data_IF_100920462392
#
_entry.id   IF_100920462392
#
_cell.length_a   1.000
_cell.length_b   1.000
_cell.length_c   1.000
_cell.angle_alpha   90.00
_cell.angle_beta   90.00
_cell.angle_gamma   90.00
#
_symmetry.space_group_name_H-M   'P 1'
#
loop_
_entity.id
_entity.type
_entity.pdbx_description
1 polymer ?
#
# COMPACT_ATOMS: atom_id res chain seq x y z
N UNK A 1 -3.31 -8.39 34.04
CA UNK A 1 -3.59 -8.11 32.66
C UNK A 1 -4.73 -7.66 32.14
N UNK A 2 -4.41 -6.65 31.00
CA UNK A 2 -5.78 -5.92 30.36
C UNK A 2 -6.28 -7.29 30.03
N UNK A 3 -7.73 -6.82 30.34
CA UNK A 3 -9.01 -7.72 29.35
C UNK A 3 -8.82 -7.35 28.10
N UNK A 4 -8.35 -8.08 27.46
CA UNK A 4 -8.64 -7.50 25.64
C UNK A 4 -9.99 -8.48 25.15
N UNK A 5 -10.78 -7.53 25.01
CA UNK A 5 -12.24 -8.31 24.98
C UNK A 5 -12.14 -8.72 23.53
N UNK A 6 -11.88 -7.54 22.29
CA UNK A 6 -11.64 -7.84 21.33
C UNK A 6 -10.86 -9.28 20.88
N UNK A 7 -9.51 -9.36 21.12
CA UNK A 7 -9.15 -11.17 21.49
C UNK A 7 -9.81 -11.67 21.91
N UNK A 8 -10.34 -11.76 23.09
CA UNK A 8 -10.92 -12.53 23.51
C UNK A 8 -12.55 -13.34 22.27
N UNK A 9 -13.08 -12.43 22.28
CA UNK A 9 -14.37 -12.76 21.30
C UNK A 9 -13.76 -13.42 19.96
N UNK A 10 -12.72 -12.86 19.49
CA UNK A 10 -12.53 -13.81 18.21
C UNK A 10 -11.68 -15.06 18.56
N UNK A 11 -10.67 -15.09 19.36
CA UNK A 11 -10.51 -16.52 19.95
C UNK A 11 -11.71 -17.57 20.54
N UNK A 12 -12.73 -16.59 20.71
CA UNK A 12 -14.10 -17.80 20.93
C UNK A 12 -14.73 -17.81 19.90
N UNK A 13 -14.70 -17.11 18.72
CA UNK A 13 -15.26 -17.08 17.61
C UNK A 13 -14.52 -18.60 16.80
N UNK A 14 -13.16 -18.40 16.58
CA UNK A 14 -12.09 -19.42 15.89
C UNK A 14 -12.16 -20.50 16.79
N UNK A 15 -12.46 -20.80 18.22
CA UNK A 15 -12.76 -22.14 18.54
C UNK A 15 -13.97 -22.66 18.66
N UNK A 16 -15.27 -21.89 18.39
CA UNK A 16 -16.35 -22.30 17.72
C UNK A 16 -16.73 -22.84 16.56
N UNK A 17 -15.91 -22.37 15.73
CA UNK A 17 -16.31 -22.96 14.16
C UNK A 17 -14.98 -23.55 13.98
N UNK A 18 -14.26 -24.08 14.39
CA UNK A 18 -12.90 -24.94 14.09
C UNK A 18 -11.94 -24.05 13.35
N UNK A 19 -11.60 -22.94 13.53
CA UNK A 19 -11.13 -21.79 12.45
C UNK A 19 -9.25 -22.11 12.95
N UNK A 20 -8.05 -22.32 12.07
CA UNK A 20 -6.68 -22.43 12.12
C UNK A 20 -6.25 -20.98 12.16
N UNK A 21 -5.88 -20.05 12.63
CA UNK A 21 -5.12 -18.82 12.29
C UNK A 21 -3.42 -19.29 12.15
N UNK A 22 -3.14 -18.83 10.59
CA UNK A 22 -1.51 -19.03 10.58
C UNK A 22 -1.17 -17.47 9.93
N UNK A 23 -0.44 -17.43 11.08
CA UNK A 23 0.69 -16.20 10.42
C UNK A 23 1.90 -15.90 9.99
N UNK A 24 1.66 -15.69 8.49
CA UNK A 24 2.37 -15.55 7.63
C UNK A 24 3.38 -13.65 7.36
N UNK A 25 3.68 -13.35 7.88
CA UNK A 25 3.96 -11.48 7.76
C UNK A 25 5.55 -11.28 7.40
N UNK A 26 6.50 -11.65 8.21
CA UNK A 26 8.09 -11.71 7.49
C UNK A 26 8.32 -12.51 6.40
N UNK A 27 7.93 -13.37 6.33
CA UNK A 27 8.07 -14.91 5.63
C UNK A 27 8.08 -14.10 3.93
N UNK A 28 6.80 -13.70 3.92
CA UNK A 28 6.33 -13.07 2.43
C UNK A 28 6.73 -11.60 2.07
N UNK A 29 7.19 -10.89 3.13
CA UNK A 29 8.02 -9.55 2.80
C UNK A 29 9.32 -10.12 2.46
N UNK A 30 10.06 -11.05 3.32
CA UNK A 30 11.32 -11.80 2.98
C UNK A 30 11.83 -12.57 1.31
N UNK A 31 10.41 -12.67 0.84
CA UNK A 31 10.42 -13.11 -0.46
C UNK A 31 9.59 -14.22 -0.90
N UNK A 32 9.40 -14.32 -2.23
CA UNK A 32 8.30 -15.29 -2.56
C UNK A 32 9.07 -15.31 -4.28
N UNK A 33 9.25 -16.46 -5.07
CA UNK A 33 9.97 -17.20 -5.62
C UNK A 33 9.02 -16.51 -7.15
N UNK A 34 9.78 -15.92 -8.01
CA UNK A 34 9.29 -15.39 -9.21
C UNK A 34 10.26 -15.20 -10.43
N UNK A 35 9.99 -16.16 -10.94
CA UNK A 35 11.08 -16.61 -12.17
C UNK A 35 12.46 -16.70 -11.53
N UNK A 36 12.75 -17.44 -10.84
CA UNK A 36 13.95 -17.88 -9.77
C UNK A 36 14.61 -16.89 -8.84
N UNK A 37 13.83 -15.34 -8.86
CA UNK A 37 14.29 -14.80 -7.94
C UNK A 37 13.83 -14.63 -7.08
N UNK A 38 14.29 -14.19 -5.64
CA UNK A 38 13.70 -13.76 -4.56
C UNK A 38 12.86 -12.23 -4.57
N UNK A 39 11.73 -12.23 -4.51
CA UNK A 39 11.03 -10.73 -4.60
C UNK A 39 9.97 -10.73 -3.35
N UNK A 40 9.57 -9.48 -2.82
CA UNK A 40 8.83 -9.19 -1.87
C UNK A 40 7.41 -9.52 -2.05
N UNK A 41 6.60 -10.67 -1.96
CA UNK A 41 5.08 -10.54 -2.06
C UNK A 41 3.97 -10.16 -1.92
N UNK A 42 4.87 -8.83 -0.85
CA UNK A 42 3.42 -7.56 -0.88
C UNK A 42 3.63 -6.73 -2.12
N UNK A 43 4.48 -6.33 -2.05
CA UNK A 43 5.26 -5.28 -3.27
C UNK A 43 5.16 -5.75 -4.22
N UNK A 44 5.38 -6.73 -4.51
CA UNK A 44 5.11 -7.37 -6.02
C UNK A 44 3.73 -7.77 -6.18
N UNK A 45 3.21 -7.87 -5.50
CA UNK A 45 1.85 -8.30 -5.43
C UNK A 45 0.90 -7.11 -5.65
N UNK A 46 0.80 -5.85 -4.93
CA UNK A 46 0.89 -4.52 -5.43
C UNK A 46 0.87 -4.05 -6.30
N UNK A 47 2.34 -4.25 -7.27
CA UNK A 47 2.59 -3.90 -8.35
C UNK A 47 2.27 -4.50 -9.36
N UNK A 48 2.06 -6.17 -9.34
CA UNK A 48 0.81 -6.79 -10.64
C UNK A 48 -0.86 -5.78 -10.91
N UNK A 49 -0.79 -6.18 -9.56
CA UNK A 49 -2.37 -5.44 -9.55
C UNK A 49 -2.84 -3.89 -10.12
N UNK A 50 -1.54 -3.27 -10.23
CA UNK A 50 -1.39 -1.81 -10.74
C UNK A 50 -1.36 -2.31 -12.11
N UNK A 51 -0.81 -3.22 -12.29
CA UNK A 51 -0.09 -3.56 -13.67
C UNK A 51 1.36 -2.77 -14.45
N UNK A 52 2.03 -2.44 -13.11
CA UNK A 52 3.66 -1.76 -12.91
C UNK A 52 4.47 -2.07 -13.05
N UNK A 53 4.36 -3.88 -13.31
CA UNK A 53 5.86 -4.30 -13.18
C UNK A 53 7.03 -3.97 -14.01
N UNK A 54 6.52 -3.52 -15.32
CA UNK A 54 7.13 -3.17 -16.67
C UNK A 54 7.97 -1.17 -16.27
N UNK A 55 7.58 -1.06 -14.62
CA UNK A 55 7.56 0.51 -14.70
C UNK A 55 8.74 0.54 -13.13
N UNK A 56 9.44 -0.51 -12.96
CA UNK A 56 10.16 -0.16 -12.05
C UNK A 56 11.21 0.47 -12.31
N UNK A 57 11.76 0.99 -11.37
CA UNK A 57 13.04 2.40 -11.20
C UNK A 57 14.20 1.36 -11.49
N UNK A 58 14.21 0.20 -10.83
CA UNK A 58 14.94 -0.51 -10.66
C UNK A 58 14.11 -2.09 -11.49
N UNK A 59 14.89 -2.77 -12.14
CA UNK A 59 13.98 -4.14 -12.09
C UNK A 59 14.58 -5.30 -11.53
N UNK A 60 15.82 -5.01 -11.02
CA UNK A 60 16.49 -6.25 -10.77
C UNK A 60 16.08 -6.47 -9.35
N UNK A 61 15.36 -5.17 -8.58
CA UNK A 61 14.71 -5.16 -6.88
C UNK A 61 14.40 -6.43 -6.37
N UNK A 62 14.93 -6.86 -5.22
CA UNK A 62 14.07 -7.68 -4.15
C UNK A 62 12.83 -7.00 -3.52
N UNK A 63 12.57 -5.42 -3.95
CA UNK A 63 11.87 -4.85 -3.25
C UNK A 63 11.34 -3.47 -4.05
N UNK A 64 10.32 -4.36 -4.90
CA UNK A 64 9.44 -3.07 -5.60
C UNK A 64 8.88 -1.83 -4.98
N UNK A 65 9.21 -0.69 -5.00
CA UNK A 65 8.90 0.22 -4.13
C UNK A 65 8.71 1.35 -5.26
N UNK A 66 9.29 1.70 -5.93
CA UNK A 66 9.52 2.95 -6.87
C UNK A 66 9.47 2.42 -8.70
N UNK A 67 8.44 3.32 -8.95
CA UNK A 67 8.26 3.28 -10.16
C UNK A 67 8.16 4.70 -11.34
N UNK A 68 8.20 4.67 -12.40
CA UNK A 68 8.35 5.64 -13.40
C UNK A 68 7.09 5.32 -14.48
N UNK A 69 6.13 5.89 -13.69
CA UNK A 69 4.41 5.22 -15.22
C UNK A 69 4.57 6.44 -15.77
N UNK A 70 3.97 5.85 -17.04
CA UNK A 70 3.37 6.84 -17.85
C UNK A 70 2.50 8.54 -17.29
N UNK A 71 2.59 9.78 -17.25
CA UNK A 71 2.42 10.63 -17.01
C UNK A 71 1.02 10.46 -16.30
N UNK A 72 0.56 10.85 -15.64
CA UNK A 72 -0.94 10.88 -15.08
C UNK A 72 -1.68 12.14 -14.25
N UNK A 73 -3.36 12.27 -14.53
CA UNK A 73 -3.38 13.12 -13.53
C UNK A 73 -3.77 12.58 -12.26
N UNK A 74 -4.05 13.67 -11.16
CA UNK A 74 -4.16 12.83 -10.09
C UNK A 74 -5.38 12.80 -9.99
N UNK A 75 -6.49 12.68 -10.37
CA UNK A 75 -8.23 12.46 -10.65
C UNK A 75 -7.53 10.89 -11.42
N UNK A 76 -6.91 10.33 -12.55
CA UNK A 76 -6.81 9.28 -12.64
C UNK A 76 -6.41 8.06 -11.78
N UNK A 77 -4.76 8.62 -11.24
CA UNK A 77 -4.84 8.24 -10.16
C UNK A 77 -5.93 7.88 -8.93
N UNK A 78 -6.54 8.70 -8.34
CA UNK A 78 -7.43 8.48 -7.48
C UNK A 78 -8.65 7.28 -8.16
N UNK A 79 -8.73 7.68 -9.26
CA UNK A 79 -9.72 6.69 -10.00
C UNK A 79 -9.11 4.92 -9.74
N UNK A 80 -8.00 4.97 -10.18
CA UNK A 80 -7.15 3.91 -10.10
C UNK A 80 -7.00 2.99 -8.74
N UNK A 81 -6.82 4.04 -8.08
CA UNK A 81 -6.66 3.52 -6.79
C UNK A 81 -7.76 3.03 -5.67
N UNK A 82 -8.96 3.55 -6.24
CA UNK A 82 -10.06 3.75 -5.87
C UNK A 82 -10.87 2.05 -5.95
N UNK A 83 -10.38 1.93 -7.72
CA UNK A 83 -10.77 0.90 -8.42
C UNK A 83 -10.47 -0.63 -7.73
N UNK A 84 -9.25 -0.04 -8.02
CA UNK A 84 -7.82 -1.38 -7.63
C UNK A 84 -7.83 -2.15 -6.15
N UNK A 85 -7.55 -1.27 -5.07
CA UNK A 85 -7.77 -1.12 -3.71
C UNK A 85 -9.26 -1.62 -3.04
N UNK A 86 -10.62 -1.12 -4.07
CA UNK A 86 -11.49 -1.03 -3.32
C UNK A 86 -12.28 -0.40 -2.54
N UNK A 87 -11.83 0.84 -2.61
CA UNK A 87 -11.66 1.64 -1.25
C UNK A 87 -12.98 2.89 -1.56
N UNK A 88 -13.67 3.21 -0.17
CA UNK A 88 -14.57 4.08 -0.58
C UNK A 88 -14.38 5.38 -0.71
N UNK A 89 -12.81 5.46 -1.22
CA UNK A 89 -12.50 6.82 -1.10
C UNK A 89 -10.52 7.14 -0.93
N UNK A 90 -10.24 8.14 -1.31
CA UNK A 90 -8.79 8.03 -0.96
C UNK A 90 -8.81 9.70 -0.23
N UNK A 91 -7.62 9.61 0.68
CA UNK A 91 -7.02 10.95 1.70
C UNK A 91 -5.91 11.34 0.27
N UNK A 92 -6.28 12.62 -0.03
CA UNK A 92 -5.12 13.30 -0.57
C UNK A 92 -4.87 14.52 -0.09
N UNK A 93 -3.57 14.83 -0.40
CA UNK A 93 -2.49 15.77 0.26
C UNK A 93 -1.93 16.51 -1.21
N UNK A 94 -1.24 17.64 -0.57
CA UNK A 94 -0.22 18.31 -1.72
C UNK A 94 -0.97 19.05 -2.95
N UNK A 95 -0.46 18.87 -4.39
CA UNK A 95 -1.00 20.09 -5.60
C UNK A 95 -2.22 18.70 -6.58
N UNK A 96 -3.36 19.69 -6.76
CA UNK A 96 -4.57 19.02 -7.11
C UNK A 96 -4.10 18.63 -8.50
N UNK A 97 -3.27 19.79 -9.08
CA UNK A 97 -3.00 19.91 -10.68
C UNK A 97 -0.99 18.65 -10.89
N UNK A 98 -1.29 18.39 -10.02
CA UNK A 98 0.13 17.46 -9.98
C UNK A 98 0.21 16.45 -11.39
N UNK A 99 1.24 16.55 -11.88
CA UNK A 99 1.37 15.56 -13.17
C UNK A 99 2.18 14.50 -12.59
N UNK A 100 2.13 13.38 -12.53
CA UNK A 100 2.32 12.72 -11.97
C UNK A 100 2.97 11.39 -12.41
N UNK A 101 4.32 11.05 -12.46
CA UNK A 101 5.36 10.19 -13.12
C UNK A 101 6.25 9.27 -12.49
N UNK A 102 6.77 9.77 -11.55
CA UNK A 102 7.48 8.63 -10.17
C UNK A 102 7.41 8.80 -8.94
N UNK A 103 6.30 7.64 -8.80
CA UNK A 103 5.31 7.00 -7.59
C UNK A 103 6.71 6.35 -6.80
N UNK A 104 6.28 6.63 -5.71
CA UNK A 104 7.10 5.82 -4.77
C UNK A 104 6.29 5.58 -3.17
N UNK A 105 6.19 4.00 -2.84
CA UNK A 105 5.37 3.30 -2.07
C UNK A 105 6.34 3.41 -0.98
N UNK A 106 6.66 4.40 -0.01
CA UNK A 106 7.32 4.14 1.28
C UNK A 106 6.62 3.51 2.31
N UNK A 107 7.67 2.89 3.02
CA UNK A 107 7.20 2.40 4.65
C UNK A 107 6.66 3.16 5.34
N UNK A 108 7.20 3.05 6.75
CA UNK A 108 6.43 3.47 7.58
C UNK A 108 6.64 5.11 7.73
N UNK A 109 6.12 6.07 7.37
CA UNK A 109 6.14 7.45 7.98
C UNK A 109 5.36 7.75 9.66
N UNK A 110 6.01 7.87 10.30
CA UNK A 110 5.84 7.62 11.85
C UNK A 110 6.28 8.61 12.69
N UNK A 111 6.71 10.40 12.05
CA UNK A 111 7.13 10.86 12.87
C UNK A 111 8.94 10.62 13.16
N UNK A 112 9.33 10.14 12.65
CA UNK A 112 11.18 9.20 13.35
C UNK A 112 11.78 10.50 12.67
N UNK A 113 13.16 10.41 13.21
CA UNK A 113 13.96 10.45 12.01
C UNK A 113 14.37 10.27 10.66
N UNK A 114 14.10 8.73 10.23
CA UNK A 114 14.14 8.12 9.11
C UNK A 114 13.05 8.92 8.33
N UNK A 115 12.08 9.67 8.75
CA UNK A 115 11.22 10.15 7.87
C UNK A 115 12.22 12.01 7.17
N UNK A 116 13.53 12.37 7.73
CA UNK A 116 14.22 12.92 6.87
C UNK A 116 14.73 11.86 5.57
N UNK A 117 15.31 10.99 5.73
CA UNK A 117 15.97 10.10 4.21
C UNK A 117 15.03 9.91 3.61
N UNK A 118 13.50 9.85 4.33
CA UNK A 118 12.29 9.75 2.92
C UNK A 118 12.63 11.16 2.24
N UNK A 119 12.83 12.29 2.87
CA UNK A 119 12.21 13.39 2.08
C UNK A 119 13.70 13.99 1.34
N UNK A 120 14.90 13.16 1.97
CA UNK A 120 15.90 13.23 0.95
C UNK A 120 16.09 12.58 -0.20
N UNK A 121 15.37 11.58 0.04
CA UNK A 121 15.14 10.07 -1.43
C UNK A 121 13.88 10.89 -2.29
N UNK A 122 13.31 11.97 -1.90
CA UNK A 122 11.97 12.59 -2.47
C UNK A 122 12.81 13.32 -3.27
N UNK A 123 13.82 13.97 -2.98
CA UNK A 123 14.70 15.11 -3.32
C UNK A 123 15.19 14.79 -4.52
N UNK A 124 16.11 14.27 -3.40
CA UNK A 124 17.32 13.42 -4.67
C UNK A 124 16.86 12.59 -6.09
N UNK A 125 15.70 12.06 -6.00
CA UNK A 125 15.32 11.29 -7.32
C UNK A 125 13.72 12.06 -7.58
N UNK A 126 13.79 13.42 -7.52
CA UNK A 126 12.71 13.89 -7.86
C UNK A 126 11.30 13.08 -7.85
N UNK A 127 11.06 12.02 -6.78
CA UNK A 127 9.62 11.82 -6.31
C UNK A 127 8.69 12.78 -6.31
N UNK A 128 7.46 12.27 -7.12
CA UNK A 128 6.73 13.28 -6.80
C UNK A 128 5.23 12.96 -6.28
N UNK A 129 4.86 11.40 -6.97
CA UNK A 129 4.05 11.33 -5.74
C UNK A 129 3.86 10.07 -4.71
N UNK A 130 3.56 9.72 -3.57
CA UNK A 130 3.66 9.05 -2.52
C UNK A 130 2.17 8.26 -2.51
N UNK A 131 1.96 6.75 -2.45
CA UNK A 131 1.34 5.97 -2.30
C UNK A 131 1.66 5.60 -0.92
N UNK A 132 1.29 6.02 0.25
CA UNK A 132 1.38 5.12 1.69
C UNK A 132 0.31 4.40 2.28
N UNK A 133 1.44 3.35 3.43
CA UNK A 133 0.61 2.85 4.07
C UNK A 133 0.51 3.85 5.24
N UNK A 134 0.43 3.42 6.61
CA UNK A 134 0.59 3.98 7.61
C UNK A 134 1.06 5.48 7.71
N UNK A 135 0.95 7.12 7.70
CA UNK A 135 1.47 8.09 7.93
C UNK A 135 0.87 9.19 9.03
N UNK A 136 1.83 9.68 9.82
CA UNK A 136 1.28 10.52 10.61
C UNK A 136 1.28 12.15 9.76
N UNK A 137 0.31 12.95 9.92
CA UNK A 137 -0.16 13.78 9.55
C UNK A 137 1.18 15.23 9.35
N UNK A 138 2.16 15.06 10.48
CA UNK A 138 3.55 15.31 10.35
C UNK A 138 4.82 14.98 9.46
N UNK A 139 6.12 15.69 9.64
CA UNK A 139 7.08 15.40 8.89
C UNK A 139 7.28 15.13 7.00
N UNK A 140 6.61 13.94 6.60
CA UNK A 140 6.62 13.94 5.45
C UNK A 140 5.03 14.36 4.61
N UNK A 141 4.17 14.50 5.79
CA UNK A 141 3.49 15.13 5.26
C UNK A 141 3.13 16.92 4.96
N UNK A 142 3.43 17.14 6.09
CA UNK A 142 3.64 18.73 5.64
C UNK A 142 4.55 19.18 4.72
N UNK A 143 5.68 18.19 4.59
CA UNK A 143 6.60 18.67 3.25
C UNK A 143 6.01 18.31 2.43
N UNK A 144 5.19 17.53 1.97
CA UNK A 144 4.81 17.12 0.28
C UNK A 144 3.68 18.57 0.17
N UNK A 145 2.77 18.26 1.39
CA UNK A 145 1.60 19.23 1.61
C UNK A 145 2.43 20.94 1.32
N UNK A 146 3.44 21.20 1.77
CA UNK A 146 3.79 22.69 1.63
C UNK A 146 4.75 22.52 -0.18
N UNK A 147 5.49 21.96 -0.37
CA UNK A 147 5.76 21.37 -2.08
C UNK A 147 4.49 22.03 -2.82
N UNK A 148 3.70 20.92 -2.85
CA UNK A 148 2.28 21.42 -3.54
C UNK A 148 1.77 22.75 -3.44
N UNK A 149 1.89 23.25 -2.04
CA UNK A 149 1.29 24.81 -2.23
C UNK A 149 2.00 26.07 -2.61
N UNK A 150 3.99 25.05 -2.60
CA UNK A 150 4.44 26.24 -3.54
C UNK A 150 4.47 25.64 -5.08
N UNK A 151 3.32 25.24 -5.92
CA UNK A 151 3.06 25.00 -6.77
C UNK A 151 3.91 23.50 -7.62
N UNK A 152 4.80 23.30 -6.77
CA UNK A 152 5.19 21.88 -6.67
C UNK A 152 4.56 20.66 -7.69
N UNK A 153 4.59 19.71 -8.43
CA UNK A 153 4.60 18.16 -8.61
C UNK A 153 4.65 17.75 -7.75
N UNK A 154 3.77 18.02 -6.27
CA UNK A 154 3.95 16.94 -5.66
C UNK A 154 2.83 16.42 -4.75
N UNK A 155 2.66 15.74 -5.16
CA UNK A 155 1.20 14.85 -3.92
C UNK A 155 1.51 13.60 -3.29
N UNK A 156 0.42 13.26 -2.54
CA UNK A 156 -0.01 12.23 -1.44
C UNK A 156 -1.53 11.28 -1.86
N UNK A 157 -1.45 10.07 -1.73
CA UNK A 157 -2.67 9.44 -2.15
C UNK A 157 -1.99 8.32 -0.46
N UNK A 158 -2.88 8.90 0.45
CA UNK A 158 -2.64 8.46 1.61
C UNK A 158 -3.74 7.07 1.88
N UNK A 159 -3.26 5.73 1.49
CA UNK A 159 -3.82 4.24 1.80
C UNK A 159 -4.58 3.62 3.46
N UNK A 160 -3.46 3.95 3.54
CA UNK A 160 -3.75 3.17 4.91
C UNK A 160 -2.70 1.79 4.54
N UNK A 161 -2.10 1.75 5.94
CA UNK A 161 -1.22 0.26 5.86
C UNK A 161 -1.77 -0.96 5.60
N UNK A 162 -3.39 -1.72 5.94
CA UNK A 162 -3.83 -2.44 5.98
C UNK A 162 -5.13 -2.72 4.65
N UNK A 163 -4.93 -1.39 3.82
CA UNK A 163 -5.51 -1.46 1.97
C UNK A 163 -4.43 -1.58 1.85
N UNK A 164 -3.28 -0.52 1.65
CA UNK A 164 -2.27 -1.57 0.75
C UNK A 164 -1.76 -2.62 0.67
N UNK A 165 -1.16 -3.05 1.84
CA UNK A 165 -0.84 -4.87 1.79
C UNK A 165 -1.77 -5.71 1.51
N UNK A 166 -2.93 -5.75 2.03
CA UNK A 166 -4.04 -6.54 1.49
C UNK A 166 -4.11 -6.82 0.33
N UNK A 167 -3.78 -5.70 -0.96
CA UNK A 167 -3.67 -6.09 -2.06
C UNK A 167 -2.48 -6.89 -2.67
N UNK A 168 -1.06 -7.21 -2.31
CA UNK A 168 -0.14 -7.88 -1.97
C UNK A 168 -0.99 -9.50 -1.35
N UNK A 169 -1.40 -9.73 -0.16
CA UNK A 169 -2.17 -10.89 -0.18
C UNK A 169 -3.26 -11.45 -0.86
N UNK A 170 -4.00 -10.54 -1.97
CA UNK A 170 -4.76 -10.91 -2.78
C UNK A 170 -4.22 -11.56 -3.97
N UNK A 171 -2.88 -11.14 -4.67
CA UNK A 171 -1.72 -12.02 -5.66
C UNK A 171 -1.49 -13.28 -4.75
N UNK A 172 -0.86 -12.94 -3.38
CA UNK A 172 -0.34 -14.21 -2.49
C UNK A 172 -1.21 -15.65 -2.50
N UNK A 173 -2.33 -14.76 -2.39
CA UNK A 173 -3.68 -15.58 -2.33
C UNK A 173 -3.46 -17.13 -4.17
N UNK A 174 -3.20 -16.41 -5.19
CA UNK A 174 -3.42 -16.93 -6.51
C UNK A 174 -1.84 -17.66 -6.48
N UNK A 175 -0.74 -16.97 -6.06
CA UNK A 175 0.41 -17.43 -5.58
C UNK A 175 0.80 -18.77 -4.90
N UNK A 176 -0.40 -18.83 -3.96
CA UNK A 176 -0.48 -20.37 -3.54
C UNK A 176 -1.43 -21.27 -3.79
N UNK A 177 -2.04 -21.16 -4.20
CA UNK A 177 -2.75 -21.65 -5.45
C UNK A 177 -2.46 -22.30 -6.19
N UNK A 178 -1.37 -21.96 -7.00
CA UNK A 178 -1.19 -22.15 -8.69
C UNK A 178 0.72 -22.77 -7.97
N UNK A 179 1.27 -22.24 -6.67
CA UNK A 179 2.87 -23.31 -6.63
C UNK A 179 2.64 -23.71 -5.21
N UNK A 180 1.99 -23.22 -4.71
CA UNK A 180 2.01 -24.47 -3.07
C UNK A 180 0.89 -25.47 -2.75
N UNK A 181 -0.30 -25.07 -3.19
CA UNK A 181 -1.53 -25.80 -2.51
C UNK A 181 -2.67 -26.33 -3.85
N UNK A 182 -2.10 -27.33 -4.13
CA UNK A 182 -2.69 -28.12 -5.68
C UNK A 182 -3.83 -28.82 -5.17
N UNK A 183 -4.13 -28.81 -4.48
CA UNK A 183 -5.45 -29.93 -3.80
C UNK A 183 -6.48 -29.27 -2.96
N UNK A 184 -6.16 -27.79 -2.30
CA UNK A 184 -7.38 -27.23 -1.67
C UNK A 184 -7.51 -26.33 -2.44
N UNK A 185 -8.73 -25.65 -1.79
CA UNK A 185 -9.23 -24.13 -2.36
C UNK A 185 -8.23 -23.23 -1.33
N UNK A 186 -7.54 -22.34 -2.19
CA UNK A 186 -7.29 -20.89 -1.52
C UNK A 186 -8.35 -19.93 -2.14
N UNK A 187 -8.65 -19.27 -1.06
CA UNK A 187 -9.34 -18.07 -1.83
C UNK A 187 -8.86 -16.98 -0.75
N UNK A 188 -8.83 -16.10 -1.60
CA UNK A 188 -8.53 -14.37 -0.72
C UNK A 188 -9.79 -14.06 -0.44
N UNK A 189 -10.02 -13.19 0.80
CA UNK A 189 -11.56 -12.70 1.42
C UNK A 189 -11.19 -11.11 1.96
N UNK A 190 -11.28 -10.19 0.98
CA UNK A 190 -11.20 -8.56 1.76
C UNK A 190 -12.10 -8.77 2.67
N UNK A 191 -11.68 -7.98 3.55
CA UNK A 191 -11.62 -7.21 5.37
C UNK A 191 -12.26 -5.92 4.27
N UNK A 192 -12.54 -5.32 3.38
CA UNK A 192 -12.78 -3.83 3.18
C UNK A 192 -12.27 -3.17 3.61
N UNK A 193 -12.59 -1.81 3.30
CA UNK A 193 -11.60 -0.77 3.75
C UNK A 193 -11.55 -0.27 4.89
N UNK A 194 -10.56 0.12 5.63
CA UNK A 194 -10.32 0.02 7.09
C UNK A 194 -10.70 2.07 7.21
N UNK A 195 -11.68 2.27 6.16
CA UNK A 195 -11.99 3.80 6.59
C UNK A 195 -13.32 4.18 6.07
N UNK A 196 -14.18 4.68 6.58
CA UNK A 196 -14.95 5.61 6.04
C UNK A 196 -15.56 6.90 5.89
N UNK A 197 -15.83 7.80 5.01
CA UNK A 197 -15.88 9.16 4.59
C UNK A 197 -17.39 9.39 5.49
N UNK A 198 -16.83 10.39 6.34
CA UNK A 198 -17.95 10.94 6.82
C UNK A 198 -18.68 12.39 6.06
N UNK A 199 -18.79 12.53 5.37
CA UNK A 199 -19.20 13.56 4.34
C UNK A 199 -20.12 14.61 4.97
N UNK A 200 -20.01 15.45 4.46
CA UNK A 200 -20.41 16.67 5.26
C UNK A 200 -22.47 16.56 4.15
N UNK A 201 -23.21 16.24 5.04
CA UNK A 201 -24.92 16.77 4.36
C UNK A 201 -24.51 17.82 2.98
N UNK A 202 -24.79 17.64 2.01
CA UNK A 202 -25.05 18.65 1.05
C UNK A 202 -26.82 19.04 1.31
N UNK A 203 -26.49 20.62 1.49
CA UNK A 203 -27.32 21.55 1.88
C UNK A 203 -28.18 21.87 0.81
#
# INVERSE_FOLDING_TARGET
MIENTAFQKKEALLKKYNICVWRNHDHIHAGILIDDKRIDGIFYGLSKMLGWNDYWVDPETSFPQAYVVPEMSVADMAELLIQKFRLNGVRFIGNPNCKIKKVYVPMHILGHASDNDAIKKINDENINCLITLEMVDFTVCEYMRDAGMLGEDRCIFALGHFNTEEIGMEFYAEYLQEHVIKTLPVRFLQSGDAYTYISKPQR
#
